data_IF_445408446685
#
_entry.id   IF_445408446685
#
_cell.length_a   1.000
_cell.length_b   1.000
_cell.length_c   1.000
_cell.angle_alpha   90.00
_cell.angle_beta   90.00
_cell.angle_gamma   90.00
#
_symmetry.space_group_name_H-M   'P 1'
#
loop_
_entity.id
_entity.type
_entity.pdbx_description
1 polymer ?
#
# COMPACT_ATOMS: atom_id res chain seq x y z
N UNK A 1 22.44 -15.01 -18.97
CA UNK A 1 22.29 -15.97 -18.00
C UNK A 1 21.48 -17.23 -19.49
N UNK A 2 21.78 -18.30 -19.23
CA UNK A 2 20.68 -19.06 -19.94
C UNK A 2 19.51 -19.15 -19.39
N UNK A 3 18.25 -19.16 -20.21
CA UNK A 3 17.04 -19.49 -19.73
C UNK A 3 16.94 -20.47 -18.38
N UNK A 4 17.36 -21.85 -18.34
CA UNK A 4 17.56 -22.30 -17.63
C UNK A 4 18.03 -21.60 -16.00
N UNK A 5 19.69 -20.87 -16.30
CA UNK A 5 19.73 -20.54 -15.13
C UNK A 5 19.57 -19.23 -14.21
N UNK A 6 18.25 -18.53 -15.26
CA UNK A 6 17.52 -17.47 -14.85
C UNK A 6 16.11 -18.29 -14.07
N UNK A 7 15.78 -19.87 -14.46
CA UNK A 7 14.47 -20.42 -13.96
C UNK A 7 15.14 -21.12 -12.57
N UNK A 8 16.71 -21.46 -12.32
CA UNK A 8 17.44 -22.10 -11.09
C UNK A 8 17.25 -20.43 -10.16
N UNK A 9 18.11 -19.29 -10.49
CA UNK A 9 18.00 -18.06 -9.89
C UNK A 9 16.82 -17.34 -9.15
N UNK A 10 15.19 -17.70 -10.10
CA UNK A 10 14.53 -17.93 -9.51
C UNK A 10 13.93 -18.90 -8.44
N UNK A 11 14.20 -19.83 -8.58
CA UNK A 11 13.76 -20.58 -7.25
C UNK A 11 14.84 -19.86 -6.03
N UNK A 12 16.35 -19.95 -5.97
CA UNK A 12 16.74 -19.32 -5.03
C UNK A 12 16.28 -18.24 -4.71
N UNK A 13 15.64 -17.42 -5.12
CA UNK A 13 15.64 -16.12 -4.45
C UNK A 13 14.05 -16.12 -4.27
N UNK A 14 13.05 -17.49 -4.14
CA UNK A 14 11.92 -17.63 -4.05
C UNK A 14 12.17 -18.10 -2.64
N UNK A 15 12.74 -18.87 -2.39
CA UNK A 15 13.63 -19.46 -0.96
C UNK A 15 13.78 -18.21 -0.16
N UNK A 16 14.68 -17.33 -0.83
CA UNK A 16 14.83 -16.29 0.05
C UNK A 16 13.58 -15.54 0.61
N UNK A 17 12.73 -15.39 -0.51
CA UNK A 17 11.51 -14.59 -0.21
C UNK A 17 10.64 -15.29 0.75
N UNK A 18 10.19 -16.86 0.81
CA UNK A 18 9.83 -17.70 1.85
C UNK A 18 9.72 -17.60 3.06
N UNK A 19 11.78 -17.56 3.29
CA UNK A 19 12.14 -17.35 4.45
C UNK A 19 12.15 -15.98 5.32
N UNK A 20 12.23 -14.92 4.35
CA UNK A 20 12.28 -13.41 4.17
C UNK A 20 10.43 -13.52 5.33
N UNK A 21 9.94 -14.05 4.50
CA UNK A 21 8.02 -13.99 4.78
C UNK A 21 7.42 -14.42 6.24
N UNK A 22 8.23 -15.43 6.21
CA UNK A 22 7.86 -16.28 7.67
C UNK A 22 8.50 -15.37 8.69
N UNK A 23 9.99 -14.33 8.93
CA UNK A 23 10.34 -14.11 9.85
C UNK A 23 10.20 -12.44 9.87
N UNK A 24 9.16 -11.51 8.93
CA UNK A 24 9.06 -10.24 8.68
C UNK A 24 10.04 -9.43 8.32
N UNK A 25 11.05 -10.44 7.42
CA UNK A 25 12.41 -9.53 6.64
C UNK A 25 11.89 -8.79 5.16
N UNK A 26 12.81 -8.29 4.81
CA UNK A 26 12.73 -7.47 3.44
C UNK A 26 11.43 -7.63 2.41
N UNK A 27 11.02 -6.85 1.97
CA UNK A 27 10.37 -7.41 1.03
C UNK A 27 11.03 -8.17 -0.86
N UNK A 28 10.06 -8.32 -1.62
CA UNK A 28 10.85 -9.35 -2.24
C UNK A 28 11.69 -8.82 -3.46
N UNK A 29 11.11 -7.52 -3.39
CA UNK A 29 11.69 -6.44 -4.39
C UNK A 29 13.14 -5.89 -3.97
N UNK A 30 13.24 -5.92 -2.54
CA UNK A 30 14.31 -5.68 -1.84
C UNK A 30 15.50 -7.23 -1.95
N UNK A 31 14.73 -8.39 -1.57
CA UNK A 31 15.31 -9.03 -1.82
C UNK A 31 16.31 -9.70 -3.34
N UNK A 32 15.40 -9.24 -4.44
CA UNK A 32 15.93 -9.04 -5.69
C UNK A 32 16.86 -8.54 -6.22
N UNK A 33 16.90 -7.28 -5.65
CA UNK A 33 17.93 -6.12 -5.87
C UNK A 33 19.01 -6.65 -4.94
N UNK A 34 19.38 -7.28 -3.72
CA UNK A 34 20.10 -8.00 -3.18
C UNK A 34 20.70 -8.66 -3.73
N UNK A 35 20.17 -9.67 -4.35
CA UNK A 35 20.15 -10.80 -5.15
C UNK A 35 21.65 -10.95 -6.25
N UNK A 36 21.08 -9.81 -7.01
CA UNK A 36 21.83 -9.34 -8.01
C UNK A 36 22.88 -8.15 -7.64
N UNK A 37 23.10 -7.21 -6.32
CA UNK A 37 23.85 -7.01 -6.28
C UNK A 37 25.41 -7.57 -5.92
N UNK A 38 25.16 -8.50 -5.46
CA UNK A 38 26.00 -10.27 -5.25
C UNK A 38 26.56 -10.60 -6.52
N UNK A 39 25.87 -10.55 -7.26
CA UNK A 39 25.71 -11.45 -8.78
C UNK A 39 25.98 -10.16 -9.68
N UNK A 40 27.43 -9.56 -10.09
CA UNK A 40 27.99 -8.56 -11.12
C UNK A 40 27.87 -9.61 -12.18
N UNK A 41 27.90 -10.73 -12.60
CA UNK A 41 27.55 -10.97 -13.86
C UNK A 41 26.66 -10.99 -14.89
N UNK A 42 25.04 -10.87 -14.06
CA UNK A 42 23.97 -10.62 -14.60
C UNK A 42 23.71 -9.24 -15.21
N UNK A 43 23.92 -8.75 -16.32
CA UNK A 43 23.62 -7.52 -17.50
C UNK A 43 22.00 -7.47 -16.85
N UNK A 44 21.50 -6.21 -17.50
CA UNK A 44 20.02 -5.56 -17.17
C UNK A 44 19.07 -6.45 -17.67
N UNK A 45 19.08 -7.40 -18.81
CA UNK A 45 18.20 -8.05 -19.51
C UNK A 45 17.93 -9.21 -18.79
N UNK A 46 19.51 -9.84 -18.05
CA UNK A 46 19.43 -11.12 -17.07
C UNK A 46 18.22 -10.76 -15.89
N UNK A 47 18.37 -9.67 -15.04
CA UNK A 47 17.37 -9.04 -13.94
C UNK A 47 16.72 -9.03 -14.11
N UNK A 48 16.07 -8.11 -15.82
CA UNK A 48 14.96 -8.00 -15.86
C UNK A 48 13.84 -9.46 -15.86
N UNK A 49 14.33 -10.60 -16.72
CA UNK A 49 13.43 -11.65 -16.81
C UNK A 49 13.29 -12.51 -15.45
N UNK A 50 14.71 -12.30 -14.83
CA UNK A 50 14.34 -13.42 -13.55
C UNK A 50 13.77 -12.53 -12.54
N UNK A 51 13.79 -11.43 -12.59
CA UNK A 51 12.36 -10.27 -11.92
C UNK A 51 11.06 -10.55 -12.21
N UNK A 52 10.67 -10.87 -13.40
CA UNK A 52 9.51 -11.28 -14.16
C UNK A 52 9.28 -12.75 -13.78
N UNK A 53 10.38 -13.85 -13.88
CA UNK A 53 9.74 -14.78 -12.95
C UNK A 53 9.46 -14.98 -11.55
N UNK A 54 10.41 -14.45 -11.10
CA UNK A 54 10.08 -14.66 -9.64
C UNK A 54 8.60 -13.32 -9.40
N UNK A 55 8.31 -12.59 -10.19
CA UNK A 55 7.30 -11.97 -9.60
C UNK A 55 5.57 -12.87 -10.17
N UNK A 56 6.26 -13.32 -11.50
CA UNK A 56 5.40 -14.23 -11.99
C UNK A 56 4.85 -15.49 -10.95
N UNK A 57 5.51 -16.05 -10.31
CA UNK A 57 5.63 -16.95 -9.23
C UNK A 57 4.77 -16.86 -8.33
N UNK A 58 5.61 -15.98 -7.38
CA UNK A 58 4.59 -15.09 -6.41
C UNK A 58 3.06 -15.01 -6.47
N UNK A 59 2.92 -14.42 -7.67
CA UNK A 59 1.62 -14.12 -8.05
C UNK A 59 0.92 -15.31 -8.15
N UNK A 60 1.50 -16.19 -9.26
CA UNK A 60 0.71 -17.48 -9.00
C UNK A 60 0.13 -18.34 -8.07
N UNK A 61 0.70 -18.34 -6.52
CA UNK A 61 0.53 -18.99 -5.36
C UNK A 61 -0.22 -18.06 -4.33
N UNK A 62 -1.10 -18.10 -4.16
CA UNK A 62 -1.48 -17.50 -2.96
C UNK A 62 -1.43 -17.86 -1.68
N UNK A 63 -1.42 -19.62 -1.55
CA UNK A 63 -0.48 -20.22 -0.24
C UNK A 63 0.87 -20.10 -0.70
N UNK A 64 2.12 -19.86 0.35
CA UNK A 64 3.19 -19.85 0.27
C UNK A 64 3.64 -21.44 0.08
N UNK A 65 4.44 -21.44 -1.32
CA UNK A 65 4.76 -22.45 -1.46
C UNK A 65 6.08 -23.37 -0.15
N UNK A 66 6.44 -24.79 -0.08
CA UNK A 66 6.98 -25.15 0.61
C UNK A 66 8.51 -25.10 0.70
N UNK A 67 8.88 -24.20 -0.44
CA UNK A 67 10.04 -24.22 -1.16
C UNK A 67 10.25 -23.33 -2.93
N UNK A 68 11.16 -22.76 -2.99
CA UNK A 68 11.36 -22.63 -4.48
C UNK A 68 11.64 -23.34 -5.39
N UNK A 69 11.66 -24.49 -5.42
CA UNK A 69 11.51 -25.86 -6.00
C UNK A 69 10.73 -26.11 -6.20
N UNK A 70 9.48 -26.43 -5.43
CA UNK A 70 7.81 -26.77 -5.18
C UNK A 70 7.11 -25.37 -6.28
N UNK A 71 7.87 -24.37 -5.80
CA UNK A 71 7.21 -23.19 -6.49
C UNK A 71 7.54 -23.14 -8.10
N UNK A 72 8.93 -23.14 -8.09
CA UNK A 72 9.11 -23.98 -9.67
C UNK A 72 8.55 -24.82 -10.70
N UNK A 73 8.31 -25.92 -10.10
CA UNK A 73 7.83 -27.04 -10.83
C UNK A 73 6.00 -26.32 -11.19
N UNK A 74 6.12 -25.81 -9.74
CA UNK A 74 4.39 -25.37 -10.50
C UNK A 74 4.08 -24.26 -11.34
N UNK A 75 4.96 -23.66 -11.74
CA UNK A 75 5.15 -23.01 -12.83
C UNK A 75 5.36 -23.56 -13.80
N UNK A 76 6.37 -24.87 -14.30
CA UNK A 76 6.45 -25.08 -15.27
C UNK A 76 4.75 -26.05 -15.57
N UNK A 77 4.53 -26.66 -14.27
CA UNK A 77 3.08 -27.48 -14.66
C UNK A 77 2.28 -26.56 -15.35
N UNK A 78 2.17 -25.05 -14.98
CA UNK A 78 1.30 -24.18 -16.04
C UNK A 78 1.93 -23.26 -17.23
N UNK A 79 2.72 -23.86 -17.64
CA UNK A 79 3.74 -23.31 -18.18
C UNK A 79 4.56 -24.16 -18.90
N UNK A 80 4.11 -25.39 -19.47
CA UNK A 80 5.03 -26.92 -19.69
C UNK A 80 6.86 -26.51 -20.75
N UNK A 81 6.18 -25.75 -21.95
CA UNK A 81 7.25 -24.61 -22.40
C UNK A 81 9.12 -24.95 -21.32
N UNK A 82 8.38 -24.42 -19.95
CA UNK A 82 9.81 -24.47 -19.26
C UNK A 82 10.23 -25.60 -18.63
N UNK A 83 9.51 -26.95 -19.32
CA UNK A 83 9.73 -28.24 -18.57
C UNK A 83 11.57 -28.83 -19.75
N UNK A 84 11.52 -28.35 -20.28
CA UNK A 84 13.10 -28.34 -21.39
C UNK A 84 14.24 -27.76 -20.30
N UNK A 85 13.69 -26.50 -19.51
CA UNK A 85 15.03 -26.30 -19.15
C UNK A 85 15.49 -27.12 -17.70
N UNK A 86 14.88 -28.13 -17.27
CA UNK A 86 14.68 -29.27 -16.05
C UNK A 86 16.01 -30.15 -16.52
N UNK A 87 17.32 -30.17 -15.91
CA UNK A 87 18.62 -30.58 -16.48
C UNK A 87 19.21 -29.98 -17.46
N UNK A 88 19.29 -29.02 -17.58
CA UNK A 88 20.20 -28.36 -18.38
C UNK A 88 21.16 -27.52 -17.63
N UNK A 89 22.48 -27.39 -18.39
CA UNK A 89 23.37 -26.57 -17.42
C UNK A 89 23.03 -25.11 -16.60
N UNK A 90 23.37 -25.38 -15.55
CA UNK A 90 23.25 -24.39 -14.31
C UNK A 90 21.45 -24.12 -13.90
N UNK A 91 20.54 -25.20 -15.06
CA UNK A 91 19.33 -25.25 -14.86
C UNK A 91 18.89 -25.50 -13.17
N UNK A 92 17.51 -25.95 -12.82
CA UNK A 92 16.98 -26.48 -11.88
C UNK A 92 17.01 -28.55 -12.08
N UNK A 93 17.13 -29.05 -11.28
CA UNK A 93 17.62 -30.33 -11.23
C UNK A 93 16.55 -30.76 -11.81
N UNK A 94 16.22 -32.04 -12.99
CA UNK A 94 15.08 -32.54 -13.33
C UNK A 94 14.34 -33.51 -12.17
N UNK A 95 12.78 -33.29 -12.91
CA UNK A 95 11.37 -33.31 -11.55
C UNK A 95 11.99 -35.17 -11.25
N UNK A 96 11.83 -35.26 -9.91
CA UNK A 96 11.92 -36.46 -9.70
C UNK A 96 10.84 -36.94 -9.39
N UNK A 97 10.34 -38.25 -9.89
CA UNK A 97 8.70 -39.42 -9.69
C UNK A 97 8.50 -38.86 -8.57
N UNK A 98 6.99 -38.81 -8.13
CA UNK A 98 6.11 -38.22 -7.60
C UNK A 98 6.31 -36.98 -6.76
N UNK A 99 7.95 -36.00 -7.06
CA UNK A 99 8.23 -34.83 -6.76
C UNK A 99 6.63 -34.16 -6.69
N UNK A 100 6.23 -33.01 -5.20
CA UNK A 100 5.28 -32.33 -5.54
C UNK A 100 5.31 -30.96 -6.34
N UNK A 101 4.65 -30.35 -6.36
CA UNK A 101 4.70 -29.08 -6.68
C UNK A 101 3.83 -28.25 -6.34
N UNK A 102 3.23 -26.86 -6.37
CA UNK A 102 2.82 -25.62 -5.62
C UNK A 102 2.16 -25.85 -6.58
N UNK A 103 0.60 -25.55 -6.24
CA UNK A 103 -0.79 -25.70 -6.65
C UNK A 103 -1.06 -24.44 -6.95
N UNK A 104 -1.30 -23.51 -8.16
CA UNK A 104 -2.36 -22.03 -8.04
C UNK A 104 -2.96 -22.30 -7.56
N UNK A 105 -2.92 -20.85 -6.68
CA UNK A 105 -4.28 -20.24 -6.21
C UNK A 105 -4.12 -18.48 -5.92
N UNK A 106 -5.03 -17.63 -6.02
CA UNK A 106 -4.96 -16.20 -6.24
C UNK A 106 -4.90 -15.72 -4.83
N UNK A 107 -5.73 -16.48 -3.81
CA UNK A 107 -5.87 -15.76 -2.34
C UNK A 107 -5.64 -17.31 -2.04
N UNK A 108 -4.76 -17.57 -0.59
CA UNK A 108 -5.06 -18.16 0.16
C UNK A 108 -6.88 -18.33 1.06
N UNK A 109 -6.77 -19.86 1.41
CA UNK A 109 -8.14 -19.95 1.72
C UNK A 109 -8.97 -19.41 2.76
N UNK A 110 -8.40 -19.35 3.61
CA UNK A 110 -8.19 -18.39 4.72
C UNK A 110 -8.49 -17.31 5.01
N UNK A 111 -8.13 -16.18 3.64
CA UNK A 111 -8.72 -15.19 3.77
C UNK A 111 -9.62 -15.06 2.73
N UNK A 112 -10.22 -15.66 1.92
CA UNK A 112 -11.83 -16.09 1.08
C UNK A 112 -12.95 -15.16 2.35
N UNK A 113 -12.55 -15.80 3.32
CA UNK A 113 -14.12 -15.06 4.43
C UNK A 113 -13.65 -13.83 5.12
N UNK A 114 -12.41 -13.00 4.65
CA UNK A 114 -12.09 -12.24 5.40
C UNK A 114 -11.94 -11.12 4.54
N UNK A 115 -12.71 -11.16 3.14
CA UNK A 115 -12.76 -10.01 2.37
C UNK A 115 -13.95 -8.96 2.40
N UNK A 116 -13.85 -8.25 2.72
CA UNK A 116 -15.41 -7.31 2.07
C UNK A 116 -16.11 -8.11 1.10
N UNK A 117 -17.66 -8.27 1.30
CA UNK A 117 -18.52 -8.85 0.54
C UNK A 117 -18.94 -8.31 -0.94
N UNK A 118 -17.89 -6.88 -0.56
CA UNK A 118 -17.80 -6.16 -2.12
C UNK A 118 -16.64 -7.05 -3.48
N UNK A 119 -15.81 -7.55 -2.73
CA UNK A 119 -14.85 -8.03 -3.34
C UNK A 119 -15.62 -9.53 -4.04
N UNK A 120 -15.92 -9.71 -5.37
CA UNK A 120 -16.03 -10.85 -6.20
C UNK A 120 -15.08 -11.66 -6.51
N UNK A 121 -15.13 -12.73 -6.48
CA UNK A 121 -14.44 -14.06 -7.62
C UNK A 121 -14.16 -13.03 -8.55
N UNK A 122 -14.27 -12.43 -9.40
CA UNK A 122 -14.72 -11.98 -10.81
C UNK A 122 -13.23 -10.62 -10.65
N UNK A 123 -13.10 -10.22 -9.45
CA UNK A 123 -12.31 -8.54 -9.50
C UNK A 123 -10.97 -9.08 -8.68
N UNK A 124 -10.80 -10.71 -8.44
CA UNK A 124 -9.12 -11.30 -7.70
C UNK A 124 -8.38 -11.19 -7.92
N UNK A 125 -8.63 -11.50 -9.71
CA UNK A 125 -7.42 -11.26 -10.60
C UNK A 125 -6.64 -9.61 -10.82
N UNK A 126 -7.66 -8.64 -10.16
CA UNK A 126 -7.02 -7.60 -10.51
C UNK A 126 -6.09 -7.18 -9.21
N UNK A 127 -5.91 -7.55 -8.18
CA UNK A 127 -5.61 -7.86 -7.11
C UNK A 127 -4.36 -7.89 -7.28
N UNK A 128 -3.85 -8.41 -8.22
CA UNK A 128 -2.52 -9.46 -8.51
C UNK A 128 -2.03 -9.02 -9.91
N UNK A 129 -2.98 -8.14 -10.93
CA UNK A 129 -2.08 -7.64 -12.07
C UNK A 129 -1.06 -6.65 -11.62
N UNK A 130 -0.20 -6.00 -13.03
CA UNK A 130 0.90 -4.86 -12.30
C UNK A 130 0.01 -3.79 -12.46
N UNK A 131 0.37 -2.66 -11.20
CA UNK A 131 -0.44 -1.59 -10.85
C UNK A 131 0.33 -0.71 -11.79
N UNK A 132 -0.37 0.19 -12.26
CA UNK A 132 0.84 1.43 -12.83
C UNK A 132 1.44 2.29 -11.94
N UNK A 133 2.38 3.28 -12.30
CA UNK A 133 2.73 4.07 -11.87
C UNK A 133 1.95 5.67 -11.43
N UNK A 134 1.44 5.79 -10.57
CA UNK A 134 0.15 7.09 -10.30
C UNK A 134 1.34 8.25 -9.43
N UNK A 135 1.17 9.32 -10.26
CA UNK A 135 1.98 10.56 -9.75
C UNK A 135 1.05 11.66 -8.93
N UNK A 136 0.84 12.13 -8.23
CA UNK A 136 0.19 13.16 -7.53
C UNK A 136 0.88 14.63 -7.74
N UNK A 137 0.21 15.23 -7.86
CA UNK A 137 0.75 16.95 -8.85
C UNK A 137 0.39 17.60 -7.35
N UNK A 138 1.45 18.64 -7.02
CA UNK A 138 1.62 19.66 -5.94
C UNK A 138 0.73 20.37 -6.06
N UNK A 139 -0.80 20.59 -5.78
CA UNK A 139 -1.52 21.71 -6.59
C UNK A 139 -1.20 22.97 -6.01
N UNK A 140 0.17 22.96 -4.98
CA UNK A 140 0.33 24.91 -4.13
C UNK A 140 1.09 25.15 -5.51
N UNK A 141 1.48 24.49 -6.01
CA UNK A 141 3.35 24.78 -7.53
C UNK A 141 2.63 24.42 -8.70
N UNK A 142 1.91 23.60 -8.99
CA UNK A 142 1.53 23.26 -10.35
C UNK A 142 0.12 22.96 -10.74
N UNK A 143 -0.29 23.20 -12.10
CA UNK A 143 -1.27 22.96 -12.64
C UNK A 143 -1.09 21.36 -13.29
N UNK A 144 -2.15 19.87 -12.93
CA UNK A 144 -2.11 18.74 -13.61
C UNK A 144 -2.07 18.86 -14.76
N UNK A 145 -2.21 19.80 -15.98
CA UNK A 145 -2.69 19.91 -16.93
C UNK A 145 -1.35 20.13 -17.58
N UNK A 146 -0.52 21.05 -16.80
CA UNK A 146 0.73 21.62 -17.77
C UNK A 146 1.89 20.19 -17.47
N UNK A 147 1.60 19.20 -16.48
CA UNK A 147 2.51 18.72 -16.31
C UNK A 147 2.36 17.42 -16.93
N UNK A 148 1.47 17.13 -17.09
CA UNK A 148 1.18 16.03 -18.06
C UNK A 148 1.89 16.00 -19.83
N UNK A 149 1.90 16.82 -19.56
CA UNK A 149 3.17 16.71 -21.18
C UNK A 149 4.39 16.60 -20.70
N UNK A 150 4.76 16.65 -19.95
CA UNK A 150 6.42 16.33 -19.87
C UNK A 150 6.69 14.78 -19.64
N UNK A 151 5.32 14.15 -19.13
CA UNK A 151 5.73 12.51 -19.04
C UNK A 151 5.01 12.01 -20.29
N UNK A 152 5.99 11.06 -21.10
CA UNK A 152 5.64 10.22 -22.01
C UNK A 152 5.17 9.06 -21.62
N UNK A 153 3.66 8.63 -22.60
CA UNK A 153 2.39 8.02 -21.79
C UNK A 153 1.88 8.87 -20.65
N UNK A 154 1.78 9.80 -19.94
CA UNK A 154 0.98 10.20 -19.29
C UNK A 154 -0.20 10.67 -20.04
N UNK A 155 -1.26 10.27 -18.57
CA UNK A 155 -2.41 10.74 -18.53
C UNK A 155 -3.52 10.82 -17.58
N UNK A 156 -4.09 12.33 -17.45
CA UNK A 156 -4.98 12.23 -16.21
C UNK A 156 -5.05 10.98 -15.59
N UNK A 157 -5.26 10.62 -14.35
CA UNK A 157 -5.58 10.17 -13.51
C UNK A 157 -7.50 10.04 -13.45
N UNK A 158 -8.66 9.33 -13.28
CA UNK A 158 -9.63 9.18 -13.61
C UNK A 158 -10.63 9.75 -12.51
N UNK A 159 -10.21 9.73 -11.32
CA UNK A 159 -10.77 9.75 -10.11
C UNK A 159 -10.35 11.31 -8.97
N UNK A 160 -8.88 11.16 -9.26
CA UNK A 160 -8.36 12.14 -8.40
C UNK A 160 -7.85 13.32 -9.13
N UNK A 161 -8.13 14.91 -8.78
CA UNK A 161 -8.01 15.75 -9.84
C UNK A 161 -6.17 16.02 -9.63
N UNK A 162 -5.25 15.30 -8.80
CA UNK A 162 -4.00 16.08 -9.09
C UNK A 162 -3.10 14.45 -9.87
N UNK A 163 -3.97 13.77 -10.02
CA UNK A 163 -3.40 12.36 -10.20
C UNK A 163 -2.88 12.61 -12.08
N UNK A 164 -1.74 11.81 -11.51
CA UNK A 164 -0.89 11.49 -13.52
C UNK A 164 -0.57 10.35 -13.19
N UNK A 165 -1.35 9.09 -14.49
CA UNK A 165 -0.96 8.02 -14.45
C UNK A 165 -0.21 7.62 -15.23
N UNK A 166 1.77 6.46 -15.58
CA UNK A 166 2.14 6.70 -16.35
C UNK A 166 2.72 5.12 -16.26
N UNK A 167 2.87 4.19 -17.58
CA UNK A 167 3.49 3.31 -17.74
C UNK A 167 3.99 2.52 -16.18
N UNK A 168 3.88 1.41 -15.70
CA UNK A 168 4.19 0.81 -14.81
C UNK A 168 5.89 0.83 -14.33
N UNK A 169 6.81 0.65 -15.61
CA UNK A 169 8.13 1.03 -16.12
C UNK A 169 9.00 2.41 -15.87
N UNK A 170 8.13 3.06 -15.72
CA UNK A 170 8.37 4.50 -15.99
C UNK A 170 9.32 4.81 -14.88
N UNK A 171 10.91 5.37 -15.31
CA UNK A 171 11.83 5.93 -13.72
C UNK A 171 11.55 7.74 -13.49
N UNK A 172 11.04 7.77 -12.62
CA UNK A 172 10.72 9.09 -12.11
C UNK A 172 12.08 9.80 -11.60
N UNK A 173 13.02 8.75 -10.63
CA UNK A 173 13.59 9.52 -9.68
C UNK A 173 14.76 10.43 -10.45
N UNK A 174 14.42 10.29 -11.36
CA UNK A 174 15.23 11.50 -12.76
C UNK A 174 14.79 12.35 -13.44
N UNK A 175 13.85 12.49 -12.94
CA UNK A 175 12.67 13.36 -13.60
C UNK A 175 12.59 14.71 -12.84
N UNK A 176 12.70 16.00 -13.66
CA UNK A 176 12.95 17.18 -13.18
C UNK A 176 11.67 17.48 -12.09
N UNK A 177 10.27 17.42 -12.63
CA UNK A 177 9.31 17.29 -11.96
C UNK A 177 9.33 16.89 -10.28
N UNK A 178 9.67 15.41 -10.53
CA UNK A 178 9.84 14.76 -9.20
C UNK A 178 11.41 15.36 -8.19
N UNK A 179 12.31 15.71 -9.02
CA UNK A 179 13.36 16.10 -8.44
C UNK A 179 13.53 18.24 -7.50
N UNK A 180 12.03 18.85 -8.76
CA UNK A 180 11.76 20.27 -8.05
C UNK A 180 10.60 19.97 -6.95
N UNK A 181 9.87 18.62 -6.15
CA UNK A 181 8.98 18.42 -5.57
C UNK A 181 7.64 19.60 -6.43
N UNK A 182 7.16 19.35 -7.64
CA UNK A 182 6.15 19.50 -8.82
C UNK A 182 5.55 18.51 -8.82
N UNK A 183 5.83 17.01 -8.44
CA UNK A 183 4.72 16.06 -8.37
C UNK A 183 5.65 14.70 -7.19
N UNK A 184 4.53 13.97 -6.81
CA UNK A 184 5.00 13.20 -5.39
C UNK A 184 4.45 11.46 -6.01
N UNK A 185 5.50 10.62 -5.98
CA UNK A 185 5.20 9.00 -6.46
C UNK A 185 3.89 8.91 -5.56
N UNK A 186 2.53 8.62 -5.44
CA UNK A 186 1.57 8.07 -4.58
C UNK A 186 0.51 7.69 -5.34
N UNK A 187 -0.32 6.39 -5.07
CA UNK A 187 -1.23 5.68 -5.93
C UNK A 187 -2.63 6.62 -5.55
N UNK A 188 -3.49 6.60 -6.91
CA UNK A 188 -4.59 7.73 -7.31
C UNK A 188 -5.51 7.25 -5.59
N UNK A 189 -5.69 5.78 -5.37
CA UNK A 189 -6.62 5.73 -3.89
C UNK A 189 -5.95 6.65 -2.81
N UNK A 190 -4.83 6.42 -2.51
CA UNK A 190 -3.73 7.42 -1.83
C UNK A 190 -4.15 8.96 -1.75
N UNK A 191 -4.26 9.43 -2.71
CA UNK A 191 -4.57 10.78 -3.30
C UNK A 191 -6.09 11.24 -2.47
N UNK A 192 -7.01 10.32 -2.86
CA UNK A 192 -8.43 10.58 -2.48
C UNK A 192 -8.69 10.16 -1.27
N UNK A 193 -7.86 9.68 -0.72
CA UNK A 193 -8.05 9.59 1.32
C UNK A 193 -7.38 11.29 1.72
N UNK A 194 -6.68 11.80 0.94
CA UNK A 194 -6.59 13.14 1.53
C UNK A 194 -7.66 13.90 1.33
N UNK A 195 -8.39 14.30 -0.27
CA UNK A 195 -9.60 14.76 -0.22
C UNK A 195 -10.92 14.09 0.29
N UNK A 196 -10.59 12.98 1.09
CA UNK A 196 -11.67 12.59 1.43
C UNK A 196 -11.71 13.69 3.27
N UNK A 197 -10.49 14.43 4.01
CA UNK A 197 -10.35 14.53 4.59
C UNK A 197 -11.27 16.32 4.69
N UNK A 198 -11.46 16.60 3.35
CA UNK A 198 -12.13 17.82 2.76
C UNK A 198 -11.32 19.00 3.97
N UNK A 199 -10.02 19.37 4.21
CA UNK A 199 -9.36 20.10 4.85
C UNK A 199 -9.77 21.86 4.04
N UNK A 200 -10.33 22.42 5.41
CA UNK A 200 -10.14 23.98 5.30
C UNK A 200 -8.92 24.98 5.02
N UNK A 201 -9.29 26.13 4.86
CA UNK A 201 -8.51 26.93 5.21
C UNK A 201 -8.12 27.41 6.67
N UNK A 202 -6.51 27.40 7.16
CA UNK A 202 -6.47 27.46 8.43
C UNK A 202 -6.69 26.25 9.50
N UNK A 203 -7.14 25.03 8.71
CA UNK A 203 -7.75 23.66 9.94
C UNK A 203 -6.68 23.52 10.67
N UNK A 204 -7.02 22.78 11.76
CA UNK A 204 -5.78 22.18 12.38
C UNK A 204 -5.99 20.31 12.42
N UNK A 205 -4.81 19.78 11.61
CA UNK A 205 -5.24 18.80 10.98
C UNK A 205 -3.95 17.91 11.74
N UNK A 206 -3.81 16.51 12.51
CA UNK A 206 -3.35 15.81 12.64
C UNK A 206 -3.53 14.29 11.71
N UNK A 207 -2.36 13.76 10.86
CA UNK A 207 -1.81 12.90 10.70
C UNK A 207 -1.33 11.77 11.27
N UNK A 208 -2.07 10.90 11.97
CA UNK A 208 -1.87 9.51 13.01
C UNK A 208 -1.32 8.63 11.80
N UNK A 209 -0.22 8.02 12.07
CA UNK A 209 0.42 7.04 11.61
C UNK A 209 0.88 7.51 10.35
N UNK A 210 1.32 8.99 9.84
CA UNK A 210 1.88 9.46 8.63
C UNK A 210 2.65 8.55 7.81
N UNK A 211 3.44 8.23 8.26
CA UNK A 211 4.59 7.06 7.71
C UNK A 211 5.77 8.15 7.44
N UNK A 212 5.60 7.79 5.61
CA UNK A 212 7.06 8.95 5.22
C UNK A 212 5.80 10.15 4.78
N UNK A 213 4.66 10.32 5.43
CA UNK A 213 3.89 11.50 4.83
C UNK A 213 3.43 11.79 3.42
N UNK A 214 3.24 10.73 2.84
CA UNK A 214 2.15 10.76 1.67
C UNK A 214 1.06 11.92 1.99
N UNK A 215 0.24 11.41 3.25
CA UNK A 215 -0.99 12.26 2.90
C UNK A 215 -1.06 13.52 3.70
N UNK A 216 -0.51 13.62 4.44
CA UNK A 216 0.38 14.82 5.12
C UNK A 216 1.10 15.74 4.08
N UNK A 217 1.53 15.48 3.37
CA UNK A 217 1.86 16.01 1.89
C UNK A 217 0.49 16.36 1.07
N UNK A 218 0.01 15.94 0.52
CA UNK A 218 -1.50 15.80 -0.24
C UNK A 218 -1.91 17.12 0.24
N UNK A 219 -2.53 16.95 1.98
CA UNK A 219 -2.95 17.49 2.37
C UNK A 219 -2.80 19.37 2.66
N UNK A 220 -1.27 19.13 2.68
CA UNK A 220 -0.31 20.29 2.66
C UNK A 220 -0.11 21.35 0.93
N UNK A 221 -0.03 20.49 0.34
CA UNK A 221 -0.38 21.13 -0.96
C UNK A 221 -1.76 21.68 -1.51
N UNK A 222 -2.95 20.61 -1.14
CA UNK A 222 -4.43 21.65 -1.11
C UNK A 222 -4.92 22.41 0.00
N UNK A 223 -4.50 22.50 0.77
CA UNK A 223 -4.69 23.48 1.83
C UNK A 223 -2.89 24.40 2.58
N UNK A 224 -2.38 24.83 1.66
CA UNK A 224 -1.26 25.89 2.34
C UNK A 224 -1.14 26.28 3.36
N UNK A 225 -2.20 26.88 4.14
CA UNK A 225 -2.98 27.66 5.72
C UNK A 225 -2.83 26.51 6.17
N UNK A 226 -3.43 25.12 6.47
CA UNK A 226 -3.49 24.01 6.97
C UNK A 226 -2.42 23.84 8.39
N UNK A 227 -2.59 24.14 9.26
CA UNK A 227 -1.47 23.59 10.69
C UNK A 227 -1.24 22.09 10.76
N UNK A 228 -0.46 21.63 10.33
CA UNK A 228 -0.36 19.78 10.25
C UNK A 228 0.14 19.36 10.95
N UNK A 229 -0.01 18.49 11.82
CA UNK A 229 1.10 17.63 12.52
C UNK A 229 0.81 15.96 12.09
N UNK A 230 2.08 15.66 11.50
CA UNK A 230 2.30 14.46 11.34
C UNK A 230 2.60 13.18 12.16
N UNK A 231 2.19 12.24 12.78
CA UNK A 231 2.81 10.93 13.84
C UNK A 231 3.11 10.02 12.94
N UNK A 232 4.32 9.65 13.89
CA UNK A 232 4.02 7.74 13.50
C UNK A 232 5.00 7.07 15.28
N UNK A 233 4.93 6.25 15.61
CA UNK A 233 5.83 5.71 16.56
C UNK A 233 6.92 5.11 15.59
N UNK A 234 7.16 4.78 14.38
CA UNK A 234 8.37 4.43 13.69
C UNK A 234 9.33 5.70 12.88
N UNK A 235 10.30 5.51 14.18
CA UNK A 235 10.92 6.88 13.71
C UNK A 235 11.74 6.96 11.90
N UNK A 236 12.27 5.47 11.85
CA UNK A 236 12.67 5.49 10.26
C UNK A 236 11.79 5.96 9.26
N UNK A 237 10.45 5.34 9.69
CA UNK A 237 9.51 5.99 8.73
C UNK A 237 9.21 7.37 8.61
N UNK A 238 8.81 8.01 9.55
CA UNK A 238 9.02 9.24 10.04
C UNK A 238 10.07 10.54 9.57
N UNK A 239 11.19 10.01 9.96
CA UNK A 239 12.88 10.45 9.53
C UNK A 239 12.44 10.98 8.25
N UNK A 240 11.63 10.06 7.12
CA UNK A 240 11.60 10.62 5.34
C UNK A 240 10.67 11.81 5.22
N UNK A 241 9.40 11.86 5.96
CA UNK A 241 8.79 12.97 6.04
C UNK A 241 9.79 14.56 5.70
N UNK A 242 10.64 14.60 6.45
CA UNK A 242 11.16 16.37 6.44
C UNK A 242 11.60 16.74 5.12
N UNK A 243 12.77 15.77 4.88
CA UNK A 243 13.59 15.60 3.29
C UNK A 243 12.52 16.13 1.89
N UNK A 244 10.98 15.10 2.37
CA UNK A 244 9.85 15.50 1.53
C UNK A 244 9.30 16.82 1.42
N UNK A 245 8.96 16.90 2.77
CA UNK A 245 8.29 18.32 2.76
C UNK A 245 9.13 19.44 2.28
N UNK A 246 10.12 19.85 2.63
CA UNK A 246 11.86 20.64 2.24
C UNK A 246 11.24 20.63 0.70
N UNK A 247 11.38 19.54 -0.36
CA UNK A 247 11.01 19.43 -1.31
C UNK A 247 9.98 19.92 -2.41
N UNK A 248 9.26 19.51 -1.21
CA UNK A 248 7.87 19.58 -1.63
C UNK A 248 7.48 21.43 -1.34
N UNK A 249 7.84 22.21 -0.35
CA UNK A 249 7.58 23.52 -0.21
C UNK A 249 6.22 23.32 1.10
N UNK A 250 6.64 22.16 1.48
CA UNK A 250 5.14 21.86 2.74
C UNK A 250 6.35 22.22 4.23
N UNK A 251 5.37 22.96 5.05
CA UNK A 251 5.45 23.08 6.36
C UNK A 251 4.71 21.98 7.19
N UNK A 252 5.16 21.34 7.38
CA UNK A 252 4.81 19.97 8.55
C UNK A 252 5.31 19.81 9.46
N UNK A 253 4.57 19.87 10.66
CA UNK A 253 5.23 19.48 12.25
C UNK A 253 5.57 17.83 12.06
N UNK A 254 6.50 17.53 12.74
CA UNK A 254 6.58 16.40 13.11
C UNK A 254 6.77 15.42 14.76
N UNK A 255 5.77 14.78 14.90
CA UNK A 255 6.52 14.23 16.27
C UNK A 255 6.01 12.61 16.04
N UNK A 256 7.55 12.52 16.84
CA UNK A 256 7.48 10.92 16.81
C UNK A 256 6.50 10.67 18.39
N UNK A 257 5.83 9.26 18.32
CA UNK A 257 5.12 8.63 19.11
C UNK A 257 5.23 7.54 20.02
N UNK A 258 5.35 7.82 21.02
CA UNK A 258 6.22 6.70 22.20
C UNK A 258 4.99 5.73 22.74
N UNK A 259 4.86 4.25 22.25
CA UNK A 259 3.98 3.79 22.96
C UNK A 259 3.94 3.35 24.54
N UNK A 260 3.24 3.32 25.19
CA UNK A 260 2.19 3.50 25.22
C UNK A 260 1.57 4.78 25.27
N UNK A 261 2.26 5.64 26.01
CA UNK A 261 2.31 7.33 26.37
C UNK A 261 1.78 8.00 25.59
N UNK A 262 1.37 7.57 24.11
CA UNK A 262 1.26 8.19 22.88
C UNK A 262 0.00 9.54 22.93
N UNK A 263 -1.04 9.45 24.10
CA UNK A 263 -1.91 10.79 24.28
C UNK A 263 -1.19 11.99 24.87
N UNK A 264 -0.31 11.51 25.75
CA UNK A 264 0.35 12.61 26.91
C UNK A 264 1.43 12.93 26.03
N UNK A 265 1.96 12.67 24.70
CA UNK A 265 2.08 13.26 24.26
C UNK A 265 1.48 14.68 22.90
N UNK A 266 0.66 14.07 22.76
CA UNK A 266 -0.50 15.27 21.96
C UNK A 266 -1.64 16.17 23.11
N UNK A 267 -1.20 16.23 24.41
CA UNK A 267 -2.20 16.92 25.13
C UNK A 267 -1.72 18.16 24.70
N UNK A 268 -1.41 18.86 23.75
CA UNK A 268 -1.22 20.30 23.23
C UNK A 268 -2.15 20.14 21.88
N UNK A 269 -3.11 18.98 21.23
CA UNK A 269 -3.80 19.04 20.46
C UNK A 269 -5.60 18.02 20.77
N UNK A 270 -5.28 17.94 22.91
CA UNK A 270 -6.43 17.12 22.66
C UNK A 270 -7.62 18.43 22.70
N UNK A 271 -8.77 17.62 21.57
CA UNK A 271 -9.69 18.14 21.47
C UNK A 271 -10.18 19.49 20.94
N UNK A 272 -8.99 19.56 19.96
CA UNK A 272 -8.42 20.65 19.46
C UNK A 272 -8.36 20.63 17.88
N UNK A 273 -8.38 19.24 17.30
CA UNK A 273 -7.61 19.15 15.93
C UNK A 273 -9.42 19.91 15.09
N UNK A 274 -9.79 20.18 14.20
CA UNK A 274 -10.31 20.06 13.29
C UNK A 274 -10.36 18.81 12.67
N UNK A 275 -9.68 18.17 12.18
CA UNK A 275 -9.64 16.81 11.78
C UNK A 275 -8.20 16.07 11.96
N UNK A 276 -8.60 15.22 12.27
CA UNK A 276 -7.14 13.78 12.66
C UNK A 276 -7.69 12.77 11.91
N UNK A 277 -6.42 12.48 10.60
CA UNK A 277 -6.79 11.47 10.21
C UNK A 277 -5.93 10.19 10.36
N UNK A 278 -6.44 8.92 10.35
CA UNK A 278 -5.74 7.91 11.06
C UNK A 278 -5.44 7.10 9.78
N UNK A 279 -4.38 7.03 9.15
CA UNK A 279 -3.90 6.29 8.18
C UNK A 279 -3.56 5.04 8.75
N UNK A 280 -4.14 3.83 8.99
CA UNK A 280 -3.97 3.25 10.13
C UNK A 280 -2.98 1.65 9.78
N UNK A 281 -2.08 1.35 10.41
CA UNK A 281 -1.24 -0.07 9.56
C UNK A 281 -2.16 -0.69 10.19
N UNK A 282 -2.35 -1.17 8.68
CA UNK A 282 -3.22 -2.58 8.29
C UNK A 282 -2.28 -3.75 7.70
N UNK A 283 -2.69 -4.85 7.06
CA UNK A 283 -2.75 -5.69 6.17
C UNK A 283 -1.64 -5.85 5.09
N UNK A 284 -2.10 -4.64 4.53
CA UNK A 284 -1.90 -3.71 3.23
C UNK A 284 -2.33 -5.05 1.62
N UNK A 285 -3.36 -5.77 2.27
CA UNK A 285 -4.35 -6.77 1.62
C UNK A 285 -4.68 -5.88 0.42
N UNK A 286 -4.91 -4.74 0.31
CA UNK A 286 -5.22 -3.78 -0.96
C UNK A 286 -4.14 -3.37 -1.76
N UNK A 287 -2.82 -3.65 -1.65
CA UNK A 287 -1.68 -3.30 -2.43
C UNK A 287 -1.11 -4.31 -2.31
N UNK A 288 -1.25 -5.63 -2.60
CA UNK A 288 -0.89 -6.93 -3.58
C UNK A 288 -0.29 -6.68 -4.80
N UNK A 289 -0.93 -6.10 -5.83
CA UNK A 289 -0.43 -5.42 -6.64
C UNK A 289 0.59 -5.13 -7.45
N UNK A 290 1.15 -4.69 -5.94
CA UNK A 290 2.45 -3.80 -6.31
C UNK A 290 3.35 -4.41 -5.05
N UNK A 291 2.84 -5.34 -3.73
CA UNK A 291 3.81 -6.55 -3.31
C UNK A 291 2.89 -7.55 -3.40
N UNK A 292 3.06 -8.63 -4.37
CA UNK A 292 2.07 -9.19 -4.46
C UNK A 292 2.25 -10.74 -3.30
N UNK A 293 3.79 -10.79 -2.51
CA UNK A 293 4.12 -11.54 -1.53
C UNK A 293 3.31 -11.34 -0.08
N UNK A 294 2.71 -10.16 -0.09
CA UNK A 294 2.46 -9.36 0.74
C UNK A 294 0.96 -10.52 1.63
N UNK A 295 0.48 -11.32 1.03
CA UNK A 295 -0.49 -12.75 0.86
C UNK A 295 0.32 -13.58 2.06
N UNK A 296 1.56 -14.22 1.71
CA UNK A 296 2.20 -14.92 2.23
C UNK A 296 2.63 -14.36 4.12
N UNK A 297 2.82 -13.39 3.92
CA UNK A 297 2.60 -12.53 4.93
C UNK A 297 1.89 -12.64 6.17
N UNK A 298 0.67 -12.70 5.86
CA UNK A 298 -0.19 -12.12 6.50
C UNK A 298 -0.86 -13.50 7.05
N UNK A 299 -1.21 -13.59 8.25
CA UNK A 299 -1.53 -14.52 9.35
C UNK A 299 -2.73 -14.25 10.25
N UNK A 300 -3.93 -14.80 10.54
CA UNK A 300 -4.75 -14.44 11.63
C UNK A 300 -4.41 -14.20 12.32
N UNK A 301 -3.02 -14.22 13.21
CA UNK A 301 -2.75 -13.33 14.64
C UNK A 301 -2.16 -11.83 13.95
N UNK A 302 -1.31 -12.02 13.26
CA UNK A 302 -0.97 -10.58 12.48
C UNK A 302 -2.36 -9.85 11.98
N UNK A 303 -3.73 -10.33 11.71
CA UNK A 303 -4.51 -9.86 11.58
C UNK A 303 -5.72 -9.51 12.61
N UNK A 304 -5.07 -9.97 13.73
CA UNK A 304 -5.66 -9.50 14.83
C UNK A 304 -5.02 -8.69 16.13
N UNK A 305 -3.81 -8.60 15.81
CA UNK A 305 -2.78 -7.63 16.11
C UNK A 305 -2.85 -6.08 15.26
N UNK A 306 -2.96 -5.99 13.99
CA UNK A 306 -3.16 -4.55 13.54
C UNK A 306 -4.75 -4.61 13.61
N UNK A 307 -5.47 -5.65 13.49
CA UNK A 307 -7.25 -4.95 14.10
C UNK A 307 -7.41 -4.24 15.72
N UNK A 308 -6.54 -4.92 16.59
CA UNK A 308 -6.48 -4.13 18.07
C UNK A 308 -5.94 -2.93 17.51
N UNK A 309 -4.41 -2.96 16.85
CA UNK A 309 -4.21 -1.41 16.53
C UNK A 309 -4.75 -0.38 16.02
N UNK A 310 -5.56 -0.77 15.22
CA UNK A 310 -6.71 0.47 14.22
C UNK A 310 -7.59 0.52 15.27
N UNK A 311 -8.27 0.08 16.16
CA UNK A 311 -9.30 0.03 17.50
C UNK A 311 -8.65 0.96 18.54
N UNK A 312 -7.11 0.77 19.12
CA UNK A 312 -6.75 2.05 19.69
C UNK A 312 -6.17 3.01 19.07
N UNK A 313 -5.85 3.40 17.72
CA UNK A 313 -5.48 4.04 17.33
C UNK A 313 -6.97 5.05 17.29
N UNK A 314 -7.48 4.73 16.38
CA UNK A 314 -9.16 5.22 16.49
C UNK A 314 -9.90 5.90 17.55
N UNK A 315 -9.90 5.16 18.71
CA UNK A 315 -10.18 5.81 20.10
C UNK A 315 -8.77 6.99 20.66
N UNK A 316 -7.81 6.86 20.19
CA UNK A 316 -7.00 8.01 20.32
C UNK A 316 -7.32 9.29 19.67
N UNK A 317 -7.66 8.75 18.36
CA UNK A 317 -7.89 10.33 17.55
C UNK A 317 -9.36 10.50 18.07
N UNK A 318 -10.37 9.85 18.74
CA UNK A 318 -11.51 10.72 19.44
C UNK A 318 -11.49 11.47 20.82
N UNK A 319 -10.09 11.37 21.12
CA UNK A 319 -9.59 12.69 22.02
C UNK A 319 -9.26 13.63 21.78
N UNK A 320 -8.66 13.79 20.50
CA UNK A 320 -7.95 15.02 19.60
C UNK A 320 -8.54 15.64 18.67
N UNK A 321 -9.70 15.19 17.87
CA UNK A 321 -11.33 15.76 17.49
C UNK A 321 -11.66 16.77 18.29
N UNK A 322 -11.53 18.14 17.97
CA UNK A 322 -12.43 19.25 19.03
C UNK A 322 -13.77 18.78 18.51
N UNK A 323 -15.03 19.47 19.74
CA UNK A 323 -16.51 19.10 18.95
C UNK A 323 -16.92 19.81 17.59
N UNK A 324 -17.50 19.09 17.06
CA UNK A 324 -18.17 19.42 15.55
C UNK A 324 -16.90 19.19 14.89
N UNK A 325 -15.44 18.18 14.56
CA UNK A 325 -14.38 18.09 13.80
C UNK A 325 -14.70 16.88 13.70
N UNK A 326 -13.77 16.54 12.65
CA UNK A 326 -14.10 14.95 11.60
C UNK A 326 -12.46 14.61 11.84
N UNK A 327 -13.27 13.03 12.41
CA UNK A 327 -11.90 11.94 12.31
C UNK A 327 -12.13 11.24 10.56
N UNK A 328 -11.33 11.05 10.14
CA UNK A 328 -11.04 10.01 9.02
C UNK A 328 -10.26 8.98 9.06
N UNK A 329 -10.46 7.35 9.00
CA UNK A 329 -10.53 6.44 9.22
C UNK A 329 -10.07 6.04 7.94
N UNK A 330 -9.09 5.23 7.53
CA UNK A 330 -8.54 4.75 6.59
C UNK A 330 -7.64 3.82 6.51
N UNK A 331 -7.64 2.56 5.68
CA UNK A 331 -6.93 1.81 5.49
C UNK A 331 -6.44 1.11 3.75
N UNK A 332 -5.38 0.85 3.95
CA UNK A 332 -4.84 -0.16 2.23
C UNK A 332 -5.42 -1.29 2.33
N UNK A 333 -6.68 -1.55 3.20
CA UNK A 333 -6.86 -3.11 2.87
C UNK A 333 -8.43 -3.52 2.79
N UNK A 334 -8.86 -4.66 2.15
CA UNK A 334 -9.73 -4.87 1.33
C UNK A 334 -10.79 -5.78 2.82
N UNK A 335 -10.35 -6.23 3.60
CA UNK A 335 -10.88 -7.06 4.80
C UNK A 335 -11.51 -6.48 5.76
N UNK A 336 -13.15 -6.59 5.62
CA UNK A 336 -13.64 -6.51 6.39
C UNK A 336 -14.06 -5.75 7.64
N UNK A 337 -12.70 -7.13 8.49
CA UNK A 337 -12.29 -6.59 10.33
C UNK A 337 -11.30 -5.37 10.36
N UNK A 338 -11.03 -4.84 8.99
CA UNK A 338 -10.15 -3.76 9.50
C UNK A 338 -10.63 -2.61 8.47
N UNK A 339 -11.76 -2.98 7.61
CA UNK A 339 -12.77 -1.89 7.40
C UNK A 339 -14.08 -1.21 7.82
N UNK A 340 -14.83 -1.26 7.62
CA UNK A 340 -16.14 -1.61 7.83
C UNK A 340 -16.53 -2.01 9.31
N UNK A 341 -16.10 -3.41 9.46
CA UNK A 341 -16.56 -3.24 10.80
C UNK A 341 -15.15 -3.04 11.84
N UNK A 342 -14.71 -2.32 11.43
CA UNK A 342 -13.56 -1.39 12.50
C UNK A 342 -14.44 -0.28 12.31
N UNK A 343 -15.13 0.57 11.95
CA UNK A 343 -16.11 1.71 11.65
C UNK A 343 -17.47 1.31 12.70
N UNK A 344 -18.06 0.33 12.49
CA UNK A 344 -18.94 -0.28 13.01
C UNK A 344 -18.54 -0.36 14.48
N UNK A 345 -17.66 -1.03 15.06
CA UNK A 345 -16.87 -1.19 16.04
C UNK A 345 -16.84 -0.03 16.95
N UNK A 346 -15.90 0.89 16.26
CA UNK A 346 -15.85 2.11 16.98
C UNK A 346 -17.96 3.18 17.50
N UNK A 347 -18.49 2.98 16.19
CA UNK A 347 -19.36 3.85 16.35
C UNK A 347 -20.05 3.33 17.16
N UNK A 348 -20.38 1.87 17.75
CA UNK A 348 -20.83 0.60 19.06
C UNK A 348 -19.98 1.67 20.23
N UNK A 349 -19.04 1.82 20.16
CA UNK A 349 -18.19 2.10 21.25
C UNK A 349 -17.88 4.03 21.68
N UNK A 350 -18.66 4.10 20.53
CA UNK A 350 -18.80 5.68 20.90
C UNK A 350 -20.04 6.17 20.21
N UNK A 351 -21.15 5.76 20.85
CA UNK A 351 -22.39 6.22 20.60
C UNK A 351 -22.87 7.77 20.09
N UNK A 352 -22.25 8.29 20.64
CA UNK A 352 -22.61 9.93 20.37
C UNK A 352 -22.30 10.51 18.74
N UNK A 353 -21.05 9.58 18.23
CA UNK A 353 -20.34 9.95 17.08
C UNK A 353 -21.33 9.49 16.10
N UNK A 354 -21.29 10.23 15.00
CA UNK A 354 -21.74 9.41 13.33
C UNK A 354 -21.24 9.83 12.23
N UNK A 355 -21.62 8.83 11.28
CA UNK A 355 -21.22 8.98 10.57
C UNK A 355 -21.33 9.84 9.37
N UNK A 356 -20.75 10.86 8.39
CA UNK A 356 -20.52 11.88 7.73
C UNK A 356 -20.40 11.21 6.21
N UNK A 357 -21.48 11.97 5.09
CA UNK A 357 -20.89 12.09 3.83
C UNK A 357 -19.44 11.80 3.50
N UNK A 358 -18.77 11.10 2.71
CA UNK A 358 -17.34 11.26 2.59
C UNK A 358 -17.69 11.91 1.19
N UNK A 359 -16.30 13.05 0.96
CA UNK A 359 -16.51 14.21 -0.58
C UNK A 359 -15.12 13.64 -1.09
N UNK A 360 -15.80 12.19 -1.51
CA UNK A 360 -14.88 11.41 -3.05
C UNK A 360 -16.27 10.90 -3.51
N UNK A 361 -16.35 10.88 -4.68
CA UNK A 361 -17.35 9.95 -5.84
C UNK A 361 -16.93 8.74 -6.51
N UNK A 362 -15.46 8.43 -6.00
CA UNK A 362 -15.23 6.98 -6.16
C UNK A 362 -15.53 5.95 -4.61
N UNK A 363 -15.05 4.61 -5.04
CA UNK A 363 -15.29 3.50 -4.35
C UNK A 363 -17.31 2.68 -3.98
N UNK A 364 -16.97 2.06 -3.63
CA UNK A 364 -18.85 1.51 -3.23
C UNK A 364 -18.74 1.86 -1.87
N UNK A 365 -19.85 2.26 -1.56
CA UNK A 365 -20.71 1.70 -0.17
C UNK A 365 -19.81 0.87 0.32
N UNK A 366 -19.10 0.47 1.75
CA UNK A 366 -19.47 -0.98 2.61
C UNK A 366 -19.66 -0.01 4.02
N UNK A 367 -20.72 -0.24 4.72
CA UNK A 367 -21.24 0.00 5.94
C UNK A 367 -21.45 1.67 5.95
N UNK A 368 -20.72 1.99 6.88
CA UNK A 368 -20.34 3.71 7.25
C UNK A 368 -19.27 4.11 6.50
N UNK A 369 -18.66 3.04 5.52
CA UNK A 369 -17.38 3.55 4.87
C UNK A 369 -17.45 3.61 2.93
N UNK A 370 -16.48 3.97 2.35
CA UNK A 370 -16.47 3.59 1.24
C UNK A 370 -15.11 2.65 0.78
N UNK A 371 -15.51 1.63 0.15
CA UNK A 371 -13.98 0.67 -0.32
C UNK A 371 -14.06 0.83 -1.96
N UNK A 372 -12.56 1.53 -2.03
CA UNK A 372 -12.00 1.03 -3.67
C UNK A 372 -11.54 -0.13 -3.95
N UNK A 373 -11.49 -0.36 -5.18
CA UNK A 373 -10.91 -1.98 -5.69
C UNK A 373 -9.72 -1.52 -6.77
N UNK A 374 -9.02 -2.09 -6.92
CA UNK A 374 -7.73 -2.68 -8.34
C UNK A 374 -8.87 -2.80 -9.37
N UNK A 375 -10.32 -3.81 -9.06
CA UNK A 375 -11.30 -4.40 -10.34
C UNK A 375 -12.24 -3.03 -10.44
N UNK A 376 -12.74 -2.52 -9.52
CA UNK A 376 -13.20 -1.12 -9.67
C UNK A 376 -13.00 0.08 -9.89
N UNK A 377 -11.96 0.66 -9.30
CA UNK A 377 -11.76 1.72 -8.87
C UNK A 377 -10.34 2.45 -10.16
N UNK A 378 -10.06 1.12 -10.24
CA UNK A 378 -8.23 1.10 -11.29
C UNK A 378 -7.69 1.35 -10.03
N UNK A 379 -7.59 1.92 -8.58
CA UNK A 379 -6.66 2.08 -7.24
C UNK A 379 -6.30 0.94 -6.96
N UNK A 380 -5.06 1.21 -5.99
CA UNK A 380 -5.18 0.04 -4.83
C UNK A 380 -6.26 0.08 -3.82
N UNK A 381 -5.95 -1.66 -3.33
CA UNK A 381 -7.33 -1.45 -2.47
C UNK A 381 -7.67 -0.54 -1.29
N UNK A 382 -8.48 0.08 -0.60
CA UNK A 382 -8.37 1.45 0.40
C UNK A 382 -10.06 1.18 1.06
N UNK A 383 -10.21 1.10 2.28
CA UNK A 383 -11.51 1.74 2.87
C UNK A 383 -10.81 2.85 3.51
N UNK A 384 -12.16 3.58 3.23
CA UNK A 384 -12.23 4.82 3.80
C UNK A 384 -13.33 5.49 4.32
N UNK A 385 -13.06 5.82 5.84
CA UNK A 385 -14.80 6.55 6.92
C UNK A 385 -14.93 8.21 7.61
N UNK A 386 -15.65 8.89 7.25
CA UNK A 386 -15.63 9.90 7.98
C UNK A 386 -16.24 9.86 8.77
N UNK A 387 -16.10 10.57 9.87
CA UNK A 387 -16.97 10.47 11.54
C UNK A 387 -16.65 11.53 12.18
N UNK A 388 -17.97 12.52 12.46
CA UNK A 388 -18.14 13.73 12.97
C UNK A 388 -18.06 13.33 14.66
N UNK A 389 -17.56 13.91 15.41
CA UNK A 389 -17.91 14.70 17.02
C UNK A 389 -18.92 15.34 17.05
N UNK A 390 -20.05 15.17 17.66
CA UNK A 390 -20.79 15.80 18.43
C UNK A 390 -20.39 16.91 19.09
N UNK A 391 -21.03 17.84 18.97
CA UNK A 391 -21.16 19.30 19.30
C UNK A 391 -21.36 19.53 20.47
#
# INVERSE_FOLDING_TARGET
MTPAARLQATAEIIDEVIASARSDGPPADSIVTRYFKQRRYAGSKDRRAVRELVFRVIRLFGDMPANGRAAVLGLVAQEPELADLLGEPRGPEPRAPGEGAAEPRLVPAWLLDQFSPLITPEERPALLERAPLDLRVNAARAERNDLIAEFEGGTATRLSPWGIRLPADTRIDDQPAFASGLVEVQDEGSQLIALACAVGEGDRVVDLCAGAGGKALAIAAAAPSATILATDSNRARLSKLAPRADRAGAKIETRLLNPPNELAELEDWHAGADIVLVDAPCSGSGTWRRNPEGRWRLTPQRLDKVVATQAHLLDMAAELVRPGGSLIYAVCSILSREGAGQVDDFLIRHSSWHAQNIPIAAGRSDGAGRLLTPGHDATDGFFVARLERPC
#
